data_IF_481950450561
#
_entry.id   IF_481950450561
#
_cell.length_a   1.000
_cell.length_b   1.000
_cell.length_c   1.000
_cell.angle_alpha   90.00
_cell.angle_beta   90.00
_cell.angle_gamma   90.00
#
_symmetry.space_group_name_H-M   'P 1'
#
loop_
_entity.id
_entity.type
_entity.pdbx_description
1 polymer ?
#
# COMPACT_ATOMS: atom_id res chain seq x y z
N UNK A 1 -19.76 -21.11 4.02
CA UNK A 1 -20.02 -21.47 5.44
C UNK A 1 -21.59 -21.98 6.18
N UNK A 2 -21.38 -23.16 6.00
CA UNK A 2 -22.72 -23.34 6.49
C UNK A 2 -23.32 -23.27 8.08
N UNK A 3 -23.99 -23.04 8.49
CA UNK A 3 -24.27 -22.97 9.90
C UNK A 3 -25.17 -24.05 10.25
N UNK A 4 -24.74 -25.16 11.32
CA UNK A 4 -25.33 -26.35 11.46
C UNK A 4 -26.04 -26.14 12.96
N UNK A 5 -25.22 -25.14 13.69
CA UNK A 5 -26.17 -25.21 15.54
C UNK A 5 -25.94 -23.49 15.80
N UNK A 6 -27.47 -22.95 16.49
CA UNK A 6 -26.89 -22.02 17.25
C UNK A 6 -27.09 -21.71 18.45
N UNK A 7 -26.66 -21.44 19.24
CA UNK A 7 -26.56 -21.20 20.76
C UNK A 7 -26.17 -19.47 20.80
N UNK A 8 -26.69 -18.98 22.03
CA UNK A 8 -26.56 -17.18 22.56
C UNK A 8 -25.06 -17.22 23.00
N UNK A 9 -24.03 -18.28 22.47
CA UNK A 9 -22.90 -17.99 22.49
C UNK A 9 -21.79 -18.27 21.32
N UNK A 10 -22.14 -19.47 21.38
CA UNK A 10 -21.32 -20.09 19.74
C UNK A 10 -22.25 -20.64 19.26
N UNK A 11 -21.76 -21.05 17.91
CA UNK A 11 -22.12 -21.41 16.38
C UNK A 11 -21.47 -22.43 15.83
N UNK A 12 -21.56 -23.99 15.87
CA UNK A 12 -21.35 -24.67 15.32
C UNK A 12 -21.07 -24.33 13.50
N UNK A 13 -20.25 -24.37 12.91
CA UNK A 13 -20.01 -23.92 11.59
C UNK A 13 -19.07 -25.29 10.82
N UNK A 14 -19.76 -25.11 9.38
CA UNK A 14 -18.97 -26.19 8.52
C UNK A 14 -18.50 -25.22 7.52
N UNK A 15 -17.33 -25.32 7.47
CA UNK A 15 -16.42 -24.65 5.59
C UNK A 15 -15.82 -25.79 4.48
N UNK A 16 -16.05 -26.44 4.10
CA UNK A 16 -15.60 -27.13 3.03
C UNK A 16 -15.79 -28.63 3.92
N UNK A 17 -14.72 -29.55 4.22
CA UNK A 17 -14.68 -30.20 5.35
C UNK A 17 -14.48 -30.12 6.73
N UNK A 18 -13.85 -29.05 7.26
CA UNK A 18 -13.60 -28.78 8.79
C UNK A 18 -15.29 -28.35 8.74
N UNK A 19 -15.44 -28.78 10.39
CA UNK A 19 -16.19 -28.19 11.37
C UNK A 19 -15.40 -27.78 12.79
N UNK A 20 -15.96 -27.09 13.45
CA UNK A 20 -15.49 -25.88 14.37
C UNK A 20 -16.42 -25.17 14.54
N UNK A 21 -16.27 -24.15 15.61
CA UNK A 21 -17.16 -23.12 16.49
C UNK A 21 -16.68 -21.64 16.39
N UNK A 22 -17.24 -20.72 16.19
CA UNK A 22 -17.34 -19.39 15.93
C UNK A 22 -18.24 -18.71 17.14
N UNK A 23 -17.82 -17.78 17.52
CA UNK A 23 -18.53 -16.83 18.57
C UNK A 23 -19.77 -16.49 17.73
N UNK A 24 -21.18 -16.74 18.50
CA UNK A 24 -21.99 -16.29 17.82
C UNK A 24 -21.93 -14.36 17.36
N UNK A 25 -21.75 -14.01 17.85
CA UNK A 25 -21.58 -12.72 17.90
C UNK A 25 -20.46 -11.75 16.45
N UNK A 26 -19.98 -12.82 16.55
CA UNK A 26 -18.97 -12.72 14.86
C UNK A 26 -19.68 -13.23 13.60
N UNK A 27 -20.35 -13.89 13.81
CA UNK A 27 -21.52 -14.32 12.88
C UNK A 27 -22.88 -13.26 12.47
N UNK A 28 -23.30 -12.55 10.90
CA UNK A 28 -23.90 -11.80 10.71
C UNK A 28 -25.45 -13.16 10.35
N UNK A 29 -26.35 -12.45 10.34
CA UNK A 29 -27.44 -13.42 9.73
C UNK A 29 -27.94 -13.38 8.02
N UNK A 30 -27.21 -12.57 7.72
CA UNK A 30 -27.49 -11.82 6.18
C UNK A 30 -26.91 -13.16 5.73
N UNK A 31 -28.21 -13.73 4.84
CA UNK A 31 -27.37 -14.55 3.40
C UNK A 31 -26.30 -13.90 2.63
N UNK A 32 -25.25 -14.28 2.73
CA UNK A 32 -23.99 -13.30 2.33
C UNK A 32 -24.25 -14.54 0.70
N UNK A 33 -24.62 -13.43 -0.53
CA UNK A 33 -24.66 -14.18 -1.66
C UNK A 33 -23.19 -14.11 -2.18
N UNK A 34 -23.05 -15.07 -2.52
CA UNK A 34 -21.59 -15.01 -3.03
C UNK A 34 -20.83 -13.81 -3.72
N UNK A 35 -20.15 -12.99 -3.61
CA UNK A 35 -20.00 -12.04 -3.99
C UNK A 35 -20.55 -10.55 -3.72
N UNK A 36 -21.45 -10.63 -2.59
CA UNK A 36 -21.96 -9.59 -2.27
C UNK A 36 -21.49 -9.03 -0.89
N UNK A 37 -20.69 -10.05 -0.21
CA UNK A 37 -20.03 -9.45 1.11
C UNK A 37 -18.20 -9.13 0.18
N UNK A 38 -17.53 -9.17 -1.11
CA UNK A 38 -16.50 -8.81 -1.38
C UNK A 38 -16.86 -7.22 -1.97
N UNK A 39 -17.95 -7.32 -2.66
CA UNK A 39 -18.67 -6.26 -3.18
C UNK A 39 -18.96 -5.03 -1.60
N UNK A 40 -19.08 -5.08 -0.83
CA UNK A 40 -19.53 -4.72 0.39
C UNK A 40 -17.96 -3.91 1.12
N UNK A 41 -17.30 -5.22 1.21
CA UNK A 41 -15.95 -4.69 1.53
C UNK A 41 -14.75 -3.90 1.00
N UNK A 42 -15.04 -3.90 -0.57
CA UNK A 42 -14.30 -3.23 -1.41
C UNK A 42 -14.88 -1.61 -1.54
N UNK A 43 -16.48 -1.93 -1.70
CA UNK A 43 -17.03 -0.54 -1.15
C UNK A 43 -16.42 0.49 -0.36
N UNK A 44 -16.79 -0.17 1.18
CA UNK A 44 -16.27 0.26 2.42
C UNK A 44 -14.70 0.54 2.33
N UNK A 45 -14.01 -0.09 1.50
CA UNK A 45 -12.59 -0.01 1.64
C UNK A 45 -12.24 1.50 0.57
N UNK A 46 -13.48 1.54 -0.38
CA UNK A 46 -12.93 3.05 -1.36
C UNK A 46 -13.60 4.09 -0.76
N UNK A 47 -14.60 3.75 -0.02
CA UNK A 47 -15.11 4.60 1.54
C UNK A 47 -13.87 5.70 2.17
N UNK A 48 -12.93 4.95 2.20
CA UNK A 48 -11.91 5.08 3.53
C UNK A 48 -10.96 5.97 2.08
N UNK A 49 -10.45 5.91 1.21
CA UNK A 49 -10.02 6.92 0.33
C UNK A 49 -10.21 8.36 0.48
N UNK A 50 -9.00 9.10 1.38
CA UNK A 50 -9.23 10.60 1.42
C UNK A 50 -7.74 11.24 1.01
N UNK A 51 -7.29 12.39 0.64
CA UNK A 51 -6.14 12.76 0.54
C UNK A 51 -5.53 12.92 1.67
N UNK A 52 -6.67 13.51 2.61
CA UNK A 52 -5.88 13.25 4.25
C UNK A 52 -5.51 12.19 5.25
N UNK A 53 -5.71 10.88 4.59
CA UNK A 53 -6.06 9.72 4.85
C UNK A 53 -4.66 9.59 5.55
N UNK A 54 -4.66 8.72 6.83
CA UNK A 54 -3.35 8.02 7.54
C UNK A 54 -2.93 7.50 6.25
N UNK A 55 -1.37 7.48 6.37
CA UNK A 55 -0.28 6.80 5.64
C UNK A 55 0.55 5.66 6.18
N UNK A 56 0.57 6.04 7.67
CA UNK A 56 1.44 4.74 8.51
C UNK A 56 0.20 3.67 8.96
N UNK A 57 -0.53 3.16 7.83
CA UNK A 57 -1.63 2.04 8.26
C UNK A 57 -1.19 1.29 7.08
N UNK A 58 -1.45 -0.02 7.03
CA UNK A 58 -2.27 -0.86 6.00
C UNK A 58 -3.24 -0.38 5.40
N UNK A 59 -3.41 -0.20 4.00
CA UNK A 59 -4.59 0.03 2.95
C UNK A 59 -5.79 -1.00 3.57
N UNK A 60 -5.61 -2.15 3.80
CA UNK A 60 -6.61 -3.21 4.17
C UNK A 60 -7.11 -3.89 2.74
N UNK A 61 -6.20 -3.91 1.73
CA UNK A 61 -6.28 -4.63 0.84
C UNK A 61 -5.82 -5.90 1.00
N UNK A 62 -6.59 -7.13 0.41
CA UNK A 62 -6.01 -8.13 0.33
C UNK A 62 -4.24 -8.35 -1.03
N UNK A 63 -3.99 -9.39 -0.42
CA UNK A 63 -2.85 -9.88 -2.02
C UNK A 63 -3.06 -9.66 -3.22
N UNK A 64 -4.61 -10.52 -3.25
CA UNK A 64 -5.27 -10.37 -4.66
C UNK A 64 -5.82 -9.62 -5.24
N UNK A 65 -6.37 -8.32 -4.37
CA UNK A 65 -6.48 -6.80 -4.69
C UNK A 65 -5.34 -6.19 -5.40
N UNK A 66 -4.30 -6.25 -4.26
CA UNK A 66 -2.93 -6.07 -5.06
C UNK A 66 -2.45 -6.37 -6.50
N UNK A 67 -2.44 -7.82 -6.84
CA UNK A 67 -2.49 -8.43 -7.88
C UNK A 67 -3.22 -7.89 -9.17
N UNK A 68 -4.59 -7.56 -8.60
CA UNK A 68 -5.54 -6.67 -9.71
C UNK A 68 -5.42 -5.92 -9.93
N UNK A 69 -5.15 -4.80 -9.44
CA UNK A 69 -5.07 -3.24 -9.14
C UNK A 69 -3.75 -2.87 -10.21
N UNK A 70 -3.01 -3.62 -10.05
CA UNK A 70 -1.82 -3.20 -10.71
C UNK A 70 -1.52 -4.10 -11.61
N UNK A 71 -2.05 -5.25 -12.36
CA UNK A 71 -1.82 -6.05 -13.92
C UNK A 71 -2.42 -5.29 -14.74
N UNK A 72 -2.48 -5.75 -15.65
CA UNK A 72 -2.75 -5.02 -16.76
C UNK A 72 -2.84 -3.98 -16.93
N UNK A 73 -2.18 -3.18 -16.85
CA UNK A 73 -1.86 -1.80 -16.72
C UNK A 73 -1.09 -0.96 -18.37
N UNK A 74 -1.92 -0.34 -19.41
CA UNK A 74 -1.19 -0.23 -20.63
C UNK A 74 0.31 0.71 -20.75
N UNK A 75 0.31 1.19 -19.50
CA UNK A 75 0.97 2.18 -19.12
C UNK A 75 2.11 1.39 -18.31
N UNK A 76 2.34 -0.08 -17.45
CA UNK A 76 3.26 -0.61 -17.49
C UNK A 76 3.71 -1.53 -18.28
N UNK A 77 4.74 -1.05 -19.26
CA UNK A 77 4.90 -1.69 -20.53
C UNK A 77 5.57 -2.64 -20.10
N UNK A 78 6.64 -2.72 -18.98
CA UNK A 78 7.59 -3.57 -19.13
C UNK A 78 7.36 -4.37 -17.28
N UNK A 79 5.95 -4.08 -17.30
CA UNK A 79 5.29 -5.23 -16.16
C UNK A 79 5.80 -4.84 -14.79
N UNK A 80 6.34 -4.15 -14.65
CA UNK A 80 7.27 -3.62 -13.21
C UNK A 80 5.97 -4.05 -12.14
N UNK A 81 5.26 -2.82 -12.01
CA UNK A 81 4.45 -3.12 -11.09
C UNK A 81 3.78 -4.28 -11.03
N UNK A 82 3.19 -4.93 -12.03
CA UNK A 82 2.38 -6.10 -12.06
C UNK A 82 3.46 -6.99 -11.59
N UNK A 83 4.49 -7.47 -11.89
CA UNK A 83 5.76 -8.71 -11.40
C UNK A 83 5.75 -8.24 -9.77
N UNK A 84 5.92 -7.08 -9.78
CA UNK A 84 6.12 -6.30 -7.65
C UNK A 84 4.75 -6.06 -7.01
N UNK A 85 3.71 -6.81 -7.48
CA UNK A 85 2.52 -7.03 -6.67
C UNK A 85 2.39 -7.13 -5.45
N UNK A 86 3.30 -7.75 -5.15
CA UNK A 86 2.79 -8.91 -4.13
C UNK A 86 3.89 -8.12 -3.01
N UNK A 87 5.42 -7.48 -3.55
CA UNK A 87 6.33 -6.89 -3.01
C UNK A 87 5.43 -5.29 -2.29
N UNK A 88 4.63 -4.94 -2.95
CA UNK A 88 4.15 -3.73 -2.52
C UNK A 88 3.40 -4.10 -1.14
N UNK A 89 2.57 -5.35 -1.42
CA UNK A 89 1.88 -5.85 -0.39
C UNK A 89 2.58 -6.09 0.82
N UNK A 90 3.87 -6.61 0.69
CA UNK A 90 4.30 -7.74 1.75
C UNK A 90 5.03 -6.47 2.45
N UNK A 91 5.50 -5.32 1.78
CA UNK A 91 6.08 -4.04 2.69
C UNK A 91 5.06 -3.49 3.20
N UNK A 92 3.97 -3.61 2.94
CA UNK A 92 2.69 -2.90 3.43
C UNK A 92 2.73 -3.43 4.64
N UNK A 93 2.42 -4.83 4.54
CA UNK A 93 1.94 -5.37 5.87
C UNK A 93 3.47 -5.60 7.32
N UNK A 94 4.63 -5.67 6.54
CA UNK A 94 5.83 -5.27 7.54
C UNK A 94 6.35 -4.48 8.13
N UNK A 95 5.92 -3.31 7.13
CA UNK A 95 6.71 -1.50 7.56
C UNK A 95 5.07 -0.89 7.91
N UNK A 96 4.32 -1.33 8.00
CA UNK A 96 2.75 -0.60 8.40
C UNK A 96 2.80 0.84 7.78
N UNK A 97 3.09 0.97 6.78
CA UNK A 97 2.84 2.06 5.35
C UNK A 97 1.54 1.49 4.74
N UNK A 98 1.26 2.68 3.58
CA UNK A 98 -0.25 2.41 3.19
C UNK A 98 0.49 1.91 1.81
N UNK A 99 0.88 0.44 1.49
CA UNK A 99 1.43 -0.01 0.21
C UNK A 99 0.57 0.89 -1.20
N UNK A 100 -0.67 1.30 -1.40
CA UNK A 100 -1.30 1.72 -2.78
C UNK A 100 -0.67 2.93 -2.31
N UNK A 101 -0.48 3.78 -1.59
CA UNK A 101 0.29 5.13 -1.46
C UNK A 101 1.58 4.88 -2.16
N UNK A 102 2.25 3.91 -2.03
CA UNK A 102 3.91 3.72 -2.06
C UNK A 102 4.04 2.97 -3.89
N UNK A 103 2.63 2.26 -4.09
CA UNK A 103 2.91 1.94 -5.26
C UNK A 103 2.44 3.24 -6.31
N UNK A 104 1.60 4.33 -6.06
CA UNK A 104 1.20 5.60 -6.49
C UNK A 104 2.13 6.46 -6.18
N UNK A 105 2.83 6.60 -5.60
CA UNK A 105 4.37 7.49 -5.30
C UNK A 105 5.49 6.90 -6.72
N UNK A 106 5.52 5.57 -6.49
CA UNK A 106 6.30 5.04 -6.93
C UNK A 106 6.35 5.09 -8.52
N UNK A 107 4.91 4.74 -9.10
CA UNK A 107 4.69 5.29 -10.78
C UNK A 107 4.60 6.60 -11.04
N UNK A 108 4.53 7.34 -10.11
CA UNK A 108 4.10 9.50 -10.12
C UNK A 108 5.81 9.28 -10.20
N UNK A 109 6.93 9.02 -9.69
CA UNK A 109 8.27 9.00 -9.67
C UNK A 109 8.81 8.21 -10.85
N UNK A 110 8.63 7.14 -11.06
CA UNK A 110 9.10 6.84 -12.24
C UNK A 110 8.27 6.63 -13.92
N UNK A 111 7.12 7.49 -13.60
CA UNK A 111 6.51 7.36 -14.83
C UNK A 111 5.83 5.73 -15.42
N UNK A 112 5.19 4.99 -14.41
CA UNK A 112 4.72 3.20 -14.58
C UNK A 112 6.22 2.53 -14.79
N UNK A 113 7.47 3.02 -14.07
CA UNK A 113 8.93 2.60 -14.68
C UNK A 113 9.46 2.34 -15.66
N UNK A 114 9.07 3.75 -16.53
CA UNK A 114 9.60 3.87 -17.80
C UNK A 114 10.51 4.55 -17.62
N UNK A 115 11.09 5.23 -16.99
CA UNK A 115 12.17 6.49 -16.10
C UNK A 115 13.80 5.30 -16.54
N UNK A 116 14.35 6.47 -17.27
CA UNK A 116 15.82 5.33 -17.40
C UNK A 116 16.29 5.35 -15.71
N UNK A 117 16.41 5.70 -14.80
CA UNK A 117 16.83 5.47 -13.55
C UNK A 117 16.05 4.52 -12.96
N UNK A 118 14.66 3.71 -12.96
CA UNK A 118 13.85 3.18 -12.78
C UNK A 118 14.31 1.61 -13.82
N UNK A 119 14.36 1.31 -14.87
CA UNK A 119 15.09 0.74 -15.59
C UNK A 119 16.20 -0.20 -15.36
N UNK A 120 17.16 1.04 -15.09
CA UNK A 120 18.93 0.85 -15.61
C UNK A 120 18.79 0.71 -14.20
N UNK A 121 18.80 1.42 -12.56
CA UNK A 121 18.91 1.03 -11.53
C UNK A 121 17.91 0.87 -10.26
N UNK A 122 16.60 -0.05 -10.79
CA UNK A 122 15.99 -0.61 -10.09
C UNK A 122 14.91 0.11 -9.28
N UNK A 123 15.32 1.78 -9.19
CA UNK A 123 14.99 2.57 -8.70
C UNK A 123 13.90 2.71 -8.80
N UNK A 124 12.62 3.21 -8.50
CA UNK A 124 11.19 3.46 -8.67
C UNK A 124 10.68 4.93 -8.18
N UNK A 125 11.58 5.58 -7.28
CA UNK A 125 11.47 6.77 -6.50
C UNK A 125 12.73 7.62 -6.98
N UNK A 126 13.65 7.44 -7.81
CA UNK A 126 14.30 8.35 -8.11
C UNK A 126 15.39 8.72 -6.51
N UNK A 127 15.47 7.76 -5.71
CA UNK A 127 15.88 7.93 -4.46
C UNK A 127 17.54 8.10 -4.49
N UNK A 128 17.86 8.93 -4.03
CA UNK A 128 19.33 9.71 -4.24
C UNK A 128 19.81 10.43 -4.91
N UNK A 129 18.55 10.64 -6.35
CA UNK A 129 18.49 11.64 -7.36
C UNK A 129 19.00 13.41 -6.87
N UNK A 130 20.12 13.51 -7.40
CA UNK A 130 19.95 15.37 -6.65
C UNK A 130 19.90 15.45 -8.03
N UNK A 131 19.52 16.90 -8.17
CA UNK A 131 19.30 18.23 -9.45
C UNK A 131 20.72 18.31 -10.29
N UNK A 132 21.68 18.50 -9.90
CA UNK A 132 23.13 18.35 -10.43
C UNK A 132 23.41 17.24 -12.29
N UNK A 133 22.88 15.99 -11.32
CA UNK A 133 23.11 14.98 -11.84
C UNK A 133 22.40 14.23 -11.81
N UNK A 134 20.96 13.75 -11.72
CA UNK A 134 20.01 12.83 -11.42
C UNK A 134 20.50 11.55 -11.52
N UNK A 135 20.82 10.97 -12.73
CA UNK A 135 21.18 9.94 -13.27
C UNK A 135 22.53 9.23 -12.36
N UNK A 136 23.22 10.15 -12.48
CA UNK A 136 24.60 9.79 -11.21
C UNK A 136 24.62 9.45 -10.33
N UNK A 137 23.53 10.33 -9.43
CA UNK A 137 23.21 10.32 -8.24
C UNK A 137 22.66 9.03 -7.65
N UNK A 138 21.83 8.78 -8.66
CA UNK A 138 20.83 8.22 -7.63
C UNK A 138 20.98 6.96 -7.52
N UNK A 139 20.60 6.11 -6.25
CA UNK A 139 20.85 4.96 -6.01
C UNK A 139 20.52 3.86 -6.79
N UNK A 140 21.61 2.79 -7.12
CA UNK A 140 21.56 1.42 -7.64
C UNK A 140 21.02 0.32 -6.53
N UNK A 141 19.66 -0.26 -6.75
CA UNK A 141 19.27 -1.29 -6.17
C UNK A 141 19.58 -2.54 -7.30
N UNK A 142 19.84 -3.77 -6.05
CA UNK A 142 20.03 -5.15 -6.96
C UNK A 142 18.57 -5.46 -7.74
N UNK A 143 17.40 -5.06 -6.87
CA UNK A 143 16.45 -5.46 -7.24
C UNK A 143 15.23 -4.49 -7.17
N UNK A 144 14.34 -4.40 -7.94
CA UNK A 144 12.75 -3.65 -7.54
C UNK A 144 12.22 -3.72 -5.81
N UNK A 145 12.34 -5.15 -5.58
CA UNK A 145 12.15 -5.31 -3.93
C UNK A 145 12.44 -4.66 -3.04
N UNK A 146 14.30 -4.64 -3.48
CA UNK A 146 14.98 -4.04 -2.69
C UNK A 146 15.00 -2.31 -2.91
N UNK A 147 14.80 -1.81 -3.70
CA UNK A 147 14.28 -0.40 -4.14
C UNK A 147 13.29 -0.09 -3.36
N UNK A 148 12.17 -0.87 -3.79
CA UNK A 148 10.61 -0.55 -2.99
C UNK A 148 10.90 -0.78 -1.04
N UNK A 149 11.53 -1.60 -0.87
CA UNK A 149 11.57 -2.06 0.90
C UNK A 149 12.63 -0.57 1.14
N UNK A 150 13.60 -0.37 0.81
CA UNK A 150 14.44 0.27 0.91
C UNK A 150 13.83 2.00 1.18
N UNK A 151 12.69 2.83 0.88
CA UNK A 151 12.01 3.69 0.39
C UNK A 151 11.10 3.41 1.30
N UNK A 152 10.54 2.66 1.22
CA UNK A 152 9.28 2.30 2.69
C UNK A 152 9.50 2.78 4.30
N UNK A 153 10.87 1.73 4.58
CA UNK A 153 11.61 1.76 5.41
C UNK A 153 12.18 3.20 5.68
N UNK A 154 12.67 4.14 4.78
CA UNK A 154 13.02 5.62 4.80
C UNK A 154 12.15 6.52 5.12
N UNK A 155 11.02 6.00 4.51
CA UNK A 155 9.18 6.71 5.14
C UNK A 155 8.86 6.48 6.16
N UNK A 156 8.74 5.77 6.91
CA UNK A 156 8.22 5.14 7.76
C UNK A 156 9.23 5.78 9.31
N UNK A 157 10.62 5.77 8.70
CA UNK A 157 11.69 6.20 10.01
C UNK A 157 11.73 7.79 9.81
N UNK A 158 11.14 8.19 8.57
CA UNK A 158 11.32 10.21 8.86
C UNK A 158 10.57 10.72 9.00
N UNK A 159 9.31 10.53 7.88
CA UNK A 159 8.41 10.82 6.87
C UNK A 159 6.63 10.88 8.10
N UNK A 160 6.66 9.56 7.93
CA UNK A 160 5.04 9.44 8.53
C UNK A 160 5.07 8.82 9.92
N UNK A 161 5.65 8.53 10.54
CA UNK A 161 5.86 8.95 12.39
C UNK A 161 6.48 10.10 12.63
N UNK A 162 5.96 10.16 13.92
CA UNK A 162 6.96 11.43 14.47
C UNK A 162 7.93 10.60 15.30
N UNK A 163 8.79 11.87 16.12
CA UNK A 163 9.91 11.27 16.67
C UNK A 163 9.72 10.52 18.04
N UNK A 164 10.34 9.02 17.87
CA UNK A 164 10.05 7.92 19.00
C UNK A 164 9.06 7.10 19.12
N UNK A 165 8.47 7.17 17.79
CA UNK A 165 7.44 6.34 17.59
C UNK A 165 7.32 5.11 17.28
N UNK A 166 7.17 4.15 17.94
CA UNK A 166 7.47 2.67 17.86
C UNK A 166 6.88 2.07 16.42
N UNK A 167 7.98 1.44 15.68
CA UNK A 167 8.02 1.18 13.99
C UNK A 167 8.48 -0.51 14.50
N UNK A 168 8.54 -1.05 12.91
CA UNK A 168 9.14 -2.30 12.72
C UNK A 168 10.19 -2.60 13.69
N UNK A 169 10.65 -4.05 14.29
CA UNK A 169 11.67 -5.05 14.75
C UNK A 169 11.72 -4.09 15.73
N UNK A 170 10.91 -3.42 16.58
CA UNK A 170 10.96 -2.43 18.00
C UNK A 170 12.21 -1.27 17.87
N UNK A 171 11.96 -0.86 16.67
CA UNK A 171 12.98 0.51 16.20
C UNK A 171 12.12 1.61 17.14
N UNK A 172 12.36 2.63 16.60
CA UNK A 172 11.74 3.86 16.62
C UNK A 172 12.03 4.60 15.77
N UNK A 173 11.02 5.59 15.34
CA UNK A 173 10.96 6.29 14.25
C UNK A 173 12.42 7.60 14.89
N UNK A 174 12.92 8.50 13.49
CA UNK A 174 13.79 10.00 13.84
C UNK A 174 12.26 10.93 13.61
N UNK A 175 11.48 10.58 12.83
CA UNK A 175 10.55 11.63 12.10
C UNK A 175 11.37 13.03 12.27
N UNK A 176 12.97 12.97 11.17
CA UNK A 176 13.32 14.34 10.81
C UNK A 176 12.25 14.83 9.82
N UNK A 177 11.36 14.50 8.84
CA UNK A 177 10.97 15.15 8.05
C UNK A 177 9.17 15.10 8.57
N UNK A 178 9.21 14.46 9.49
CA UNK A 178 7.42 14.38 9.90
C UNK A 178 6.53 15.67 10.14
N UNK A 179 5.86 15.64 9.54
CA UNK A 179 4.57 17.22 9.05
C UNK A 179 3.36 16.33 9.25
N UNK A 180 3.15 15.40 9.87
CA UNK A 180 1.53 14.79 9.79
C UNK A 180 2.15 12.74 8.62
N UNK A 181 1.33 12.11 9.03
CA UNK A 181 1.39 10.84 8.28
C UNK A 181 0.32 10.73 7.06
N UNK A 182 0.06 12.46 6.15
CA UNK A 182 -0.83 12.41 5.20
C UNK A 182 -0.22 12.87 3.82
N UNK A 183 -0.46 12.74 2.45
CA UNK A 183 0.25 13.43 1.15
C UNK A 183 0.71 14.74 1.45
N UNK A 184 -0.10 15.73 2.02
CA UNK A 184 0.54 16.94 2.62
C UNK A 184 1.08 16.92 3.34
N UNK A 185 1.12 16.34 4.33
CA UNK A 185 2.57 16.01 5.73
C UNK A 185 4.31 15.61 4.96
N UNK A 186 3.69 14.72 4.28
CA UNK A 186 4.92 14.08 3.46
C UNK A 186 5.54 15.55 2.23
N UNK A 187 4.86 15.88 1.99
CA UNK A 187 5.46 16.93 0.55
C UNK A 187 5.95 17.95 1.39
N UNK A 188 5.77 18.57 2.56
CA UNK A 188 6.25 19.76 3.23
C UNK A 188 7.60 19.43 3.20
N UNK A 189 8.05 18.57 3.02
CA UNK A 189 10.06 18.01 3.09
C UNK A 189 10.51 17.19 2.09
N UNK A 190 9.42 16.36 1.22
CA UNK A 190 9.84 15.40 0.73
C UNK A 190 10.00 16.03 -1.08
N UNK A 191 9.79 17.08 -1.37
CA UNK A 191 9.62 18.34 -2.90
C UNK A 191 9.40 18.86 -2.44
N UNK A 192 9.62 19.80 -3.95
CA UNK A 192 9.20 21.24 -3.69
C UNK A 192 8.38 21.84 -4.42
N UNK A 193 7.68 20.82 -5.28
CA UNK A 193 6.27 20.53 -5.91
C UNK A 193 5.28 20.83 -5.22
N UNK A 194 4.58 21.77 -5.45
CA UNK A 194 3.25 21.85 -4.25
C UNK A 194 1.87 21.36 -4.67
N UNK A 195 1.83 20.48 -6.00
CA UNK A 195 0.97 20.36 -6.97
C UNK A 195 1.71 18.35 -6.19
N UNK A 196 2.62 17.91 -6.11
CA UNK A 196 2.94 16.55 -5.69
C UNK A 196 1.99 16.10 -4.94
N UNK A 197 0.89 16.53 -3.80
CA UNK A 197 0.48 15.29 -3.01
C UNK A 197 -0.89 15.24 -4.16
N UNK A 198 -1.56 16.24 -5.13
CA UNK A 198 -2.60 16.00 -5.81
C UNK A 198 -2.36 14.80 -6.78
N UNK A 199 -0.93 14.79 -7.69
CA UNK A 199 -0.20 14.07 -8.66
C UNK A 199 -0.59 12.61 -7.92
N UNK A 200 -0.06 12.47 -6.89
CA UNK A 200 -0.24 10.86 -6.14
C UNK A 200 -1.30 10.57 -5.73
N UNK A 201 -2.01 11.09 -4.80
CA UNK A 201 -3.76 11.08 -4.88
C UNK A 201 -4.00 10.64 -6.26
N UNK A 202 -4.43 11.10 -7.29
CA UNK A 202 -4.60 10.89 -8.45
C UNK A 202 -4.41 9.45 -8.81
N UNK A 203 -3.28 9.00 -8.51
CA UNK A 203 -2.63 7.70 -9.03
C UNK A 203 -3.43 7.00 -7.97
N UNK A 204 -3.17 6.88 -6.50
CA UNK A 204 -3.99 6.06 -5.54
C UNK A 204 -5.72 5.65 -5.80
N UNK A 205 -6.09 6.84 -6.33
CA UNK A 205 -7.48 6.99 -6.65
C UNK A 205 -7.84 6.19 -7.99
N UNK A 206 -6.82 6.31 -9.03
CA UNK A 206 -7.21 5.07 -9.93
C UNK A 206 -6.47 3.80 -9.85
N UNK A 207 -6.08 3.44 -9.04
CA UNK A 207 -5.74 2.03 -8.08
C UNK A 207 -6.95 1.32 -7.53
N UNK A 208 -7.79 2.48 -6.84
CA UNK A 208 -8.51 1.82 -5.78
C UNK A 208 -9.92 2.16 -7.01
N UNK A 209 -9.92 2.52 -7.96
CA UNK A 209 -10.92 2.55 -9.29
C UNK A 209 -10.55 0.87 -9.88
N UNK A 210 -9.87 0.30 -9.74
CA UNK A 210 -9.24 -1.32 -10.88
C UNK A 210 -10.16 -2.47 -9.35
N UNK A 211 -10.41 -1.57 -8.20
CA UNK A 211 -10.84 -2.65 -7.39
C UNK A 211 -12.01 -3.48 -7.46
#
# INVERSE_FOLDING_TARGET
VTLQELNDEWCKVTYESYTGYVKSSLLTSEAVTPGIGEKNRVQKIRSTLDANMSLNKPSGLTLEDFKKILSNNASDTNKIFEQNAEVFYNVEQKYNINGIFLASMAIHESGWGSSKIAKDKKNLFGFGAYDRSPYDSAVTFATYEEGIETVAKYLVKNYINEKNAKIYNNETATGTYYNGPTLVGISTRYCTDKDWPTKVYKYMNYLYERL
#
